data_IF_499404690476
#
_entry.id   IF_499404690476
#
_cell.length_a   1.000
_cell.length_b   1.000
_cell.length_c   1.000
_cell.angle_alpha   90.00
_cell.angle_beta   90.00
_cell.angle_gamma   90.00
#
_symmetry.space_group_name_H-M   'P 1'
#
loop_
_entity.id
_entity.type
_entity.pdbx_description
1 polymer ?
#
# COMPACT_ATOMS: atom_id res chain seq x y z
N UNK A 1 -12.88 -10.38 6.47
CA UNK A 1 -13.53 -10.54 4.91
C UNK A 1 -12.29 -9.31 4.43
N UNK A 2 -11.27 -9.26 4.27
CA UNK A 2 -10.43 -7.83 3.26
C UNK A 2 -11.55 -6.63 3.13
N UNK A 3 -11.60 -5.43 3.48
CA UNK A 3 -12.39 -4.41 2.64
C UNK A 3 -11.35 -4.01 1.73
N UNK A 4 -12.06 -3.12 0.82
CA UNK A 4 -10.90 -1.71 0.10
C UNK A 4 -10.77 -0.86 1.38
N UNK A 5 -9.41 -0.19 1.28
CA UNK A 5 -9.10 0.70 2.07
C UNK A 5 -8.90 2.00 1.38
N UNK A 6 -8.67 2.95 2.32
CA UNK A 6 -8.63 3.99 1.40
C UNK A 6 -6.99 4.39 0.84
N UNK A 7 -6.83 4.82 0.54
CA UNK A 7 -5.48 4.91 -0.24
C UNK A 7 -4.40 6.03 0.55
N UNK A 8 -5.36 6.99 1.09
CA UNK A 8 -4.72 7.91 2.26
C UNK A 8 -4.01 7.02 3.69
N UNK A 9 -4.49 6.22 3.88
CA UNK A 9 -4.34 5.01 5.00
C UNK A 9 -3.16 4.40 4.86
N UNK A 10 -3.38 3.57 3.68
CA UNK A 10 -2.42 3.00 3.29
C UNK A 10 -1.23 3.07 2.81
N UNK A 11 -0.95 4.72 2.17
CA UNK A 11 -0.17 5.13 1.73
C UNK A 11 0.28 6.17 3.58
N UNK A 12 -0.07 6.37 4.83
CA UNK A 12 0.47 6.55 5.70
C UNK A 12 1.04 5.09 6.37
N UNK A 13 0.28 4.40 6.24
CA UNK A 13 1.02 2.94 6.49
C UNK A 13 2.22 2.78 6.14
N UNK A 14 2.19 2.83 4.60
CA UNK A 14 4.05 2.73 4.34
C UNK A 14 4.67 3.86 4.77
N UNK A 15 4.49 4.85 4.30
CA UNK A 15 5.53 5.89 5.11
C UNK A 15 6.04 5.82 6.61
N UNK A 16 5.23 5.58 7.43
CA UNK A 16 5.53 4.67 8.68
C UNK A 16 6.42 4.11 8.97
N UNK A 17 6.82 2.88 7.95
CA UNK A 17 7.68 1.49 7.50
C UNK A 17 8.49 2.55 6.99
N UNK A 18 9.40 3.88 6.04
CA UNK A 18 10.15 4.45 5.63
C UNK A 18 9.68 3.65 4.35
N UNK A 19 9.06 3.50 3.87
CA UNK A 19 8.51 3.21 1.95
C UNK A 19 7.91 4.52 1.45
N UNK A 20 8.57 5.13 0.18
CA UNK A 20 8.76 6.16 -0.53
C UNK A 20 7.81 5.86 -1.78
N UNK A 21 7.12 6.96 -2.39
CA UNK A 21 6.76 6.63 -3.56
C UNK A 21 7.61 7.47 -4.64
N UNK A 22 8.32 6.03 -5.02
CA UNK A 22 8.80 6.46 -6.45
C UNK A 22 8.82 6.72 -7.95
N UNK A 23 7.79 6.10 -8.18
CA UNK A 23 7.49 6.76 -9.33
C UNK A 23 5.65 6.39 -9.16
N UNK A 24 4.97 7.41 -10.38
CA UNK A 24 3.44 7.72 -10.79
C UNK A 24 3.35 7.25 -11.67
N UNK A 25 2.37 6.84 -12.50
CA UNK A 25 2.15 6.50 -13.37
C UNK A 25 0.42 6.26 -13.92
N UNK A 26 -0.14 7.25 -13.95
CA UNK A 26 -1.54 7.76 -13.43
C UNK A 26 -2.26 6.94 -12.02
N UNK A 27 -2.86 6.40 -12.18
CA UNK A 27 -3.42 5.90 -10.74
C UNK A 27 -2.69 4.61 -10.21
N UNK A 28 -1.92 4.67 -10.65
CA UNK A 28 -0.58 3.40 -10.05
C UNK A 28 0.48 4.04 -9.79
N UNK A 29 0.94 3.29 -8.42
CA UNK A 29 2.46 4.12 -7.80
C UNK A 29 3.23 3.40 -7.56
N UNK A 30 4.02 3.58 -7.79
CA UNK A 30 5.58 2.33 -7.01
C UNK A 30 5.78 3.14 -6.08
N UNK A 31 5.93 1.97 -5.16
CA UNK A 31 6.51 2.27 -3.63
C UNK A 31 7.43 1.43 -3.48
N UNK A 32 8.40 1.40 -2.59
CA UNK A 32 10.04 1.29 -2.26
C UNK A 32 10.28 1.19 -0.74
N UNK A 33 11.00 0.69 -0.32
CA UNK A 33 11.85 1.19 1.03
C UNK A 33 12.75 2.27 0.32
N UNK A 34 12.89 2.74 1.06
CA UNK A 34 13.98 4.01 1.33
C UNK A 34 15.26 3.38 1.46
N UNK A 35 16.37 3.47 0.60
CA UNK A 35 17.17 2.22 0.26
C UNK A 35 17.58 1.81 -0.81
N UNK A 36 16.08 1.76 -1.18
CA UNK A 36 16.63 0.55 -2.41
C UNK A 36 15.79 -1.10 -1.57
N UNK A 37 15.44 -1.98 -2.00
CA UNK A 37 14.74 -3.29 -2.15
C UNK A 37 13.47 -3.47 -2.57
N UNK A 38 12.82 -4.23 -2.06
CA UNK A 38 11.40 -4.60 -2.57
C UNK A 38 10.72 -3.06 -2.58
N UNK A 39 9.88 -3.65 -4.19
CA UNK A 39 9.05 -2.27 -4.70
C UNK A 39 7.72 -3.14 -5.03
N UNK A 40 6.31 -2.06 -4.86
CA UNK A 40 5.23 -2.75 -4.92
C UNK A 40 4.56 -1.35 -5.45
N UNK A 41 3.43 -2.22 -6.30
CA UNK A 41 2.92 -1.03 -6.99
C UNK A 41 1.46 -1.14 -6.49
N UNK A 42 1.02 -0.42 -6.04
CA UNK A 42 -0.27 0.12 -5.63
C UNK A 42 -0.74 1.24 -6.72
N UNK A 43 -2.06 0.25 -7.05
CA UNK A 43 -3.13 1.27 -7.92
C UNK A 43 -4.17 1.42 -7.14
N UNK A 44 -4.79 2.71 -7.42
CA UNK A 44 -6.20 3.41 -6.39
C UNK A 44 -7.07 3.46 -7.30
N UNK A 45 -8.52 3.32 -7.09
CA UNK A 45 -9.52 3.61 -8.11
C UNK A 45 -10.41 4.84 -6.75
N UNK A 46 -10.47 5.66 -7.44
CA UNK A 46 -11.61 6.84 -6.04
C UNK A 46 -11.09 7.08 -4.97
N UNK A 47 -9.72 7.11 -4.63
CA UNK A 47 -9.40 7.14 -3.31
C UNK A 47 -9.10 5.92 -2.43
N UNK A 48 -9.48 4.57 -2.61
CA UNK A 48 -9.64 3.43 -2.79
C UNK A 48 -8.36 2.28 -3.28
N UNK A 49 -7.93 1.49 -2.24
CA UNK A 49 -7.17 0.59 -2.62
C UNK A 49 -7.94 -0.99 -2.63
N UNK A 50 -8.05 -1.61 -3.65
CA UNK A 50 -8.76 -3.02 -3.85
C UNK A 50 -8.38 -3.99 -2.88
N UNK A 51 -8.84 -5.03 -2.10
CA UNK A 51 -8.97 -5.82 -1.48
C UNK A 51 -7.50 -6.77 -1.54
N UNK A 52 -7.79 -7.13 -2.63
CA UNK A 52 -6.44 -7.99 -3.69
C UNK A 52 -5.33 -7.01 -2.81
N UNK A 53 -4.97 -5.96 -3.03
CA UNK A 53 -3.47 -5.45 -2.86
C UNK A 53 -3.62 -4.99 -1.10
N UNK A 54 -4.29 -5.10 -0.65
CA UNK A 54 -4.42 -4.78 0.99
C UNK A 54 -4.43 -6.91 1.43
N UNK A 55 -4.44 -7.49 0.89
CA UNK A 55 -4.18 -8.74 1.01
C UNK A 55 -2.27 -9.03 0.62
N UNK A 56 -2.26 -8.96 -0.27
CA UNK A 56 -1.01 -8.21 -0.60
C UNK A 56 0.07 -7.57 0.53
N UNK A 57 -0.21 -6.66 1.13
CA UNK A 57 0.27 -5.95 2.04
C UNK A 57 0.23 -6.68 3.01
N UNK A 58 -0.73 -7.24 3.69
CA UNK A 58 -1.07 -7.99 4.75
C UNK A 58 -0.13 -9.48 4.29
N UNK A 59 0.26 -9.74 3.06
CA UNK A 59 1.01 -10.89 3.07
C UNK A 59 2.79 -10.24 3.61
N UNK A 60 2.98 -9.38 3.01
CA UNK A 60 4.19 -8.73 3.18
C UNK A 60 5.03 -7.88 4.29
N UNK A 61 3.63 -7.26 5.35
CA UNK A 61 3.80 -6.80 6.57
C UNK A 61 3.00 -7.48 7.72
N UNK A 62 3.83 -8.17 8.88
CA UNK A 62 2.74 -8.77 9.89
C UNK A 62 2.21 -7.89 10.67
N UNK A 63 2.22 -6.77 10.54
CA UNK A 63 1.60 -5.99 11.21
C UNK A 63 1.02 -4.73 10.74
N UNK A 64 0.29 -5.24 9.59
CA UNK A 64 -0.92 -5.14 9.22
C UNK A 64 -2.23 -3.72 9.91
N UNK A 65 -2.94 -2.89 9.72
CA UNK A 65 -3.72 -2.89 10.95
C UNK A 65 -5.49 -3.49 10.87
N UNK A 66 -5.75 -4.38 12.02
CA UNK A 66 -5.92 -5.41 12.21
C UNK A 66 -7.79 -4.42 11.45
N UNK A 67 -7.81 -3.68 11.62
CA UNK A 67 -9.57 -2.98 10.50
C UNK A 67 -9.17 -3.30 9.48
N UNK A 68 -8.18 -3.63 8.93
CA UNK A 68 -8.20 -3.86 7.15
C UNK A 68 -8.84 -5.23 6.89
N UNK A 69 -9.09 -5.88 8.25
CA UNK A 69 -9.78 -7.55 7.69
C UNK A 69 -11.03 -7.89 7.57
#
# INVERSE_FOLDING_TARGET
>A
MTTPQKYRDVARFLRSRGWERTRQRGSHEVWSRTGGGAAFTLAQHRGEVSPGLIRQLQAAFDDTPSEWN
#
